data_IF_396803266984
#
_entry.id   IF_396803266984
#
_cell.length_a   1.000
_cell.length_b   1.000
_cell.length_c   1.000
_cell.angle_alpha   90.00
_cell.angle_beta   90.00
_cell.angle_gamma   90.00
#
_symmetry.space_group_name_H-M   'P 1'
#
loop_
_entity.id
_entity.type
_entity.pdbx_description
1 polymer ?
#
# COMPACT_ATOMS: atom_id res chain seq x y z
N UNK A 1 -11.91 -4.50 18.59
CA UNK A 1 -10.85 -4.12 17.68
C UNK A 1 -10.51 -3.00 17.95
N UNK A 2 -9.15 -3.22 17.63
CA UNK A 2 -7.92 -1.82 17.84
C UNK A 2 -8.19 -0.73 17.09
N UNK A 3 -8.28 0.28 16.74
CA UNK A 3 -8.35 1.30 15.54
C UNK A 3 -7.61 1.29 14.48
N UNK A 4 -6.49 1.27 15.16
CA UNK A 4 -5.28 0.48 13.80
C UNK A 4 -5.16 -1.11 13.37
N UNK A 5 -6.07 -1.90 13.79
CA UNK A 5 -6.41 -3.00 13.43
C UNK A 5 -7.84 -3.08 11.76
N UNK A 6 -8.75 -2.07 12.25
CA UNK A 6 -9.87 -2.06 11.33
C UNK A 6 -9.29 -1.48 10.34
N UNK A 7 -8.22 0.41 10.46
CA UNK A 7 -7.66 0.95 9.54
C UNK A 7 -7.03 0.13 8.38
N UNK A 8 -5.80 -1.04 8.75
CA UNK A 8 -4.80 -1.47 8.08
C UNK A 8 -5.74 -2.38 7.56
N UNK A 9 -7.02 -3.10 8.09
CA UNK A 9 -8.14 -4.29 7.22
C UNK A 9 -8.22 -3.67 5.90
N UNK A 10 -9.04 -2.05 6.18
CA UNK A 10 -9.45 -1.11 5.23
C UNK A 10 -8.12 -1.27 3.87
N UNK A 11 -6.71 -0.70 4.46
CA UNK A 11 -6.08 -0.61 3.81
C UNK A 11 -5.77 -1.91 2.82
N UNK A 12 -5.91 -3.14 3.39
CA UNK A 12 -5.26 -4.55 2.71
C UNK A 12 -6.65 -4.73 2.15
N UNK A 13 -7.39 -4.57 1.66
CA UNK A 13 -9.03 -4.59 0.81
C UNK A 13 -8.74 -3.54 -0.28
N UNK A 14 -8.37 -2.35 0.25
CA UNK A 14 -7.75 -1.35 -0.81
C UNK A 14 -7.13 -1.79 -2.09
N UNK A 15 -5.60 -2.37 -1.25
CA UNK A 15 -4.41 -3.32 -2.00
C UNK A 15 -5.11 -4.54 -3.29
N UNK A 16 -5.51 -4.98 -2.24
CA UNK A 16 -6.65 -6.02 -3.32
C UNK A 16 -7.18 -5.83 -4.40
N UNK A 17 -8.38 -4.56 -4.11
CA UNK A 17 -8.73 -4.10 -5.42
C UNK A 17 -8.43 -3.47 -6.09
N UNK A 18 -6.82 -3.03 -5.76
CA UNK A 18 -5.84 -2.81 -7.23
C UNK A 18 -4.87 -3.41 -7.75
N UNK A 19 -4.53 -4.86 -7.30
CA UNK A 19 -4.46 -5.99 -7.10
C UNK A 19 -5.49 -6.59 -8.44
N UNK A 20 -6.54 -6.63 -8.04
CA UNK A 20 -7.76 -7.11 -9.24
C UNK A 20 -7.90 -6.34 -10.38
N UNK A 21 -7.12 -4.94 -10.00
CA UNK A 21 -7.67 -4.38 -11.67
C UNK A 21 -9.10 -3.24 -11.21
N UNK A 22 -9.74 -3.32 -9.88
CA UNK A 22 -10.86 -2.02 -9.82
C UNK A 22 -10.09 -0.87 -9.19
N UNK A 23 -9.27 -0.72 -8.72
CA UNK A 23 -8.89 0.66 -8.03
C UNK A 23 -7.50 1.07 -8.98
N UNK A 24 -7.45 2.50 -9.55
CA UNK A 24 -6.13 2.72 -9.76
C UNK A 24 -5.38 2.97 -8.78
N UNK A 25 -4.06 3.06 -9.19
CA UNK A 25 -2.98 3.05 -8.03
C UNK A 25 -2.55 4.48 -7.49
N UNK A 26 -2.95 5.89 -8.41
CA UNK A 26 -4.03 7.20 -7.64
C UNK A 26 -4.46 6.66 -6.33
N UNK A 27 -5.51 6.55 -6.60
CA UNK A 27 -7.05 6.29 -5.77
C UNK A 27 -6.03 5.24 -4.34
N UNK A 28 -5.27 4.23 -4.50
CA UNK A 28 -5.13 3.42 -3.54
C UNK A 28 -4.21 4.43 -2.78
N UNK A 29 -3.33 5.37 -3.78
CA UNK A 29 -1.83 5.86 -2.51
C UNK A 29 -2.61 7.08 -1.67
N UNK A 30 -3.93 7.81 -2.56
CA UNK A 30 -4.66 8.88 -2.02
C UNK A 30 -5.35 8.15 -0.23
N UNK A 31 -5.94 6.84 -0.56
CA UNK A 31 -6.19 6.62 0.52
C UNK A 31 -5.33 5.63 1.38
N UNK A 32 -4.31 5.62 0.81
CA UNK A 32 -3.27 4.91 1.95
C UNK A 32 -2.71 6.24 2.97
N UNK A 33 -2.13 7.27 2.47
CA UNK A 33 -2.01 7.95 3.02
C UNK A 33 -2.71 9.34 3.67
N UNK A 34 -4.12 9.25 3.67
CA UNK A 34 -4.82 9.41 4.26
C UNK A 34 -5.60 8.23 5.92
N UNK A 35 -5.57 7.19 5.23
CA UNK A 35 -5.09 6.14 6.53
C UNK A 35 -4.40 6.30 7.14
N UNK A 36 -3.29 6.30 6.55
CA UNK A 36 -1.54 6.31 7.41
C UNK A 36 -1.87 7.23 8.28
N UNK A 37 -2.48 8.21 8.48
CA UNK A 37 -2.69 9.98 9.53
C UNK A 37 -3.36 9.24 10.62
N UNK A 38 -4.08 8.73 10.68
CA UNK A 38 -4.81 7.71 11.43
C UNK A 38 -4.74 6.50 12.48
N UNK A 39 -3.25 5.67 11.98
CA UNK A 39 -2.33 4.99 12.02
C UNK A 39 -1.49 5.74 13.39
N UNK A 40 -1.61 4.53 14.62
CA UNK A 40 -0.87 4.76 15.54
C UNK A 40 0.47 4.28 15.48
N UNK A 41 1.40 4.25 14.76
CA UNK A 41 2.31 3.19 14.42
C UNK A 41 4.07 4.03 14.69
N UNK A 42 5.02 3.80 14.93
CA UNK A 42 6.25 4.23 14.87
C UNK A 42 7.03 5.18 13.45
N UNK A 43 7.40 5.98 13.65
CA UNK A 43 7.58 6.83 12.30
C UNK A 43 8.02 5.87 11.27
N UNK A 44 9.01 5.23 11.94
CA UNK A 44 9.63 4.03 10.63
C UNK A 44 8.60 3.46 9.64
N UNK A 45 7.23 3.04 10.12
CA UNK A 45 6.66 2.43 9.47
C UNK A 45 5.94 3.85 8.28
N UNK A 46 5.65 4.95 8.72
CA UNK A 46 5.27 5.79 7.98
C UNK A 46 6.41 5.75 6.82
N UNK A 47 7.84 5.72 7.12
CA UNK A 47 8.72 6.19 5.95
C UNK A 47 8.87 4.90 4.91
N UNK A 48 8.39 3.27 5.43
CA UNK A 48 8.72 2.73 4.96
C UNK A 48 7.49 2.23 4.19
N UNK A 49 6.51 3.13 4.50
CA UNK A 49 5.03 2.87 3.22
C UNK A 49 4.96 3.73 1.93
N UNK A 50 5.62 5.27 2.68
CA UNK A 50 5.63 5.95 1.55
C UNK A 50 6.50 5.67 0.54
N UNK A 51 7.35 4.90 0.52
CA UNK A 51 8.89 4.76 0.09
C UNK A 51 7.83 3.22 -0.89
N UNK A 52 7.24 2.69 -0.10
CA UNK A 52 6.62 1.67 -0.99
C UNK A 52 5.47 2.21 -1.84
N UNK A 53 4.99 3.35 -2.10
CA UNK A 53 4.10 3.81 -2.37
C UNK A 53 4.41 4.58 -3.69
N UNK A 54 5.49 5.30 -3.48
CA UNK A 54 5.93 6.05 -4.71
C UNK A 54 6.99 4.90 -5.55
N UNK A 55 7.36 3.39 -5.24
CA UNK A 55 7.64 2.46 -6.02
C UNK A 55 6.29 2.10 -6.48
N UNK A 56 5.26 2.55 -5.84
CA UNK A 56 4.14 1.47 -7.03
C UNK A 56 3.65 2.97 -7.97
N UNK A 57 3.65 3.96 -7.66
CA UNK A 57 3.67 5.11 -8.77
C UNK A 57 4.11 4.81 -9.69
N UNK A 58 5.46 5.28 -9.49
CA UNK A 58 6.55 4.53 -10.69
C UNK A 58 6.16 3.56 -11.29
N UNK A 59 6.19 2.51 -10.54
CA UNK A 59 5.82 1.07 -11.29
C UNK A 59 4.77 0.82 -12.57
N UNK A 60 3.73 1.66 -12.08
CA UNK A 60 2.25 2.02 -12.70
C UNK A 60 2.76 3.44 -14.26
N UNK A 61 3.10 4.40 -13.65
CA UNK A 61 3.83 4.87 -15.06
C UNK A 61 4.69 4.35 -15.68
N UNK A 62 5.52 3.34 -15.60
CA UNK A 62 6.21 2.22 -16.45
C UNK A 62 5.76 1.37 -16.53
N UNK A 63 4.76 0.66 -16.03
CA UNK A 63 4.13 -0.47 -17.11
C UNK A 63 3.11 -0.58 -17.93
N UNK A 64 2.97 0.80 -18.39
CA UNK A 64 2.77 1.11 -19.91
C UNK A 64 3.55 0.43 -21.32
N UNK A 65 4.87 0.72 -20.76
CA UNK A 65 6.01 0.21 -21.61
C UNK A 65 6.71 -1.07 -21.28
N UNK A 66 6.75 -1.31 -20.14
CA UNK A 66 7.13 -2.90 -19.91
C UNK A 66 6.52 -3.96 -19.81
N UNK A 67 6.08 -4.81 -20.42
CA UNK A 67 5.14 -6.21 -20.14
C UNK A 67 5.89 -6.98 -19.20
N UNK A 68 6.83 -6.69 -18.45
CA UNK A 68 7.35 -7.62 -17.54
C UNK A 68 7.88 -6.58 -16.23
N UNK A 69 7.80 -5.53 -16.04
CA UNK A 69 8.12 -5.11 -14.82
C UNK A 69 7.52 -5.56 -13.77
N UNK A 70 8.22 -5.79 -12.78
CA UNK A 70 7.77 -6.70 -11.59
C UNK A 70 6.73 -5.74 -10.37
N UNK A 71 6.00 -5.51 -10.99
CA UNK A 71 4.88 -4.15 -10.04
C UNK A 71 4.05 -5.51 -9.17
N UNK A 72 4.44 -6.61 -9.65
CA UNK A 72 3.53 -7.92 -8.04
C UNK A 72 4.87 -7.79 -7.15
N UNK A 73 5.76 -7.73 -7.04
CA UNK A 73 7.07 -7.24 -6.24
C UNK A 73 6.47 -5.91 -5.24
N UNK A 74 6.47 -5.09 -5.60
CA UNK A 74 6.03 -4.00 -4.75
C UNK A 74 4.42 -4.48 -4.01
N UNK A 75 3.25 -4.84 -4.78
CA UNK A 75 2.37 -5.32 -3.80
C UNK A 75 2.78 -6.25 -2.96
N UNK A 76 3.82 -7.40 -3.08
CA UNK A 76 3.85 -8.33 -1.97
C UNK A 76 4.42 -7.16 -1.05
N UNK A 77 5.90 -6.70 -1.31
CA UNK A 77 6.06 -5.91 0.04
C UNK A 77 5.03 -4.76 0.39
N UNK A 78 3.85 -4.32 0.24
CA UNK A 78 3.34 -3.63 0.78
C UNK A 78 2.24 -4.76 1.90
N UNK A 79 2.38 -5.99 1.26
CA UNK A 79 1.13 -6.98 2.08
C UNK A 79 1.86 -7.59 2.87
N UNK A 80 3.50 -7.27 3.10
CA UNK A 80 4.28 -7.65 4.40
C UNK A 80 4.49 -6.33 5.16
N UNK A 81 4.15 -5.25 4.72
CA UNK A 81 4.19 -4.17 5.67
C UNK A 81 2.78 -4.44 6.48
N UNK A 82 1.49 -4.55 5.90
CA UNK A 82 0.63 -4.20 6.41
C UNK A 82 0.34 -5.70 7.88
N UNK A 83 0.84 -6.97 7.08
CA UNK A 83 1.23 -7.52 8.52
C UNK A 83 1.68 -7.33 9.30
N UNK A 84 3.52 -6.67 9.40
CA UNK A 84 4.52 -6.65 10.37
C UNK A 84 3.47 -4.99 11.42
N UNK A 85 2.34 -3.98 10.81
CA UNK A 85 2.29 -3.51 11.03
C UNK A 85 0.92 -3.50 11.79
N UNK A 86 0.19 -4.78 11.90
CA UNK A 86 -0.61 -5.40 12.67
C UNK A 86 -0.07 -6.34 13.63
N UNK A 87 0.95 -6.67 13.88
CA UNK A 87 1.73 -7.27 14.87
C UNK A 87 2.49 -6.13 15.98
N UNK A 88 2.21 -4.99 16.01
CA UNK A 88 2.50 -3.91 16.73
C UNK A 88 1.36 -3.71 17.19
#
# INVERSE_FOLDING_TARGET
MSANQETLAAMRTALDAHVAGSLPVGDLIEQWRASASSLTLPPVFGQAMEELLRRMEMSAVFAQDSCSFSSTAVTDQLKKWLDKAGTI
#
